data_IF_897716677494
#
_entry.id   IF_897716677494
#
_cell.length_a   1.000
_cell.length_b   1.000
_cell.length_c   1.000
_cell.angle_alpha   90.00
_cell.angle_beta   90.00
_cell.angle_gamma   90.00
#
_symmetry.space_group_name_H-M   'P 1'
#
loop_
_entity.id
_entity.type
_entity.pdbx_description
1 polymer ?
#
# COMPACT_ATOMS: atom_id res chain seq x y z
N UNK A 1 -58.12 -58.52 21.61
CA UNK A 1 -58.26 -57.55 20.90
C UNK A 1 -58.13 -56.21 20.92
N UNK A 2 -56.84 -55.70 20.68
CA UNK A 2 -56.11 -54.22 20.50
C UNK A 2 -55.96 -53.71 22.00
N UNK A 3 -55.03 -52.72 22.36
CA UNK A 3 -54.26 -52.08 21.38
C UNK A 3 -53.08 -51.70 21.94
N UNK A 4 -52.02 -51.27 21.11
CA UNK A 4 -50.65 -50.79 21.19
C UNK A 4 -49.87 -50.09 22.27
N UNK A 5 -49.18 -50.04 22.03
CA UNK A 5 -47.99 -49.94 23.36
C UNK A 5 -47.53 -48.17 23.09
N UNK A 6 -47.32 -47.79 24.34
CA UNK A 6 -46.75 -46.47 24.85
C UNK A 6 -45.72 -45.81 24.46
N UNK A 7 -45.49 -44.75 24.26
CA UNK A 7 -44.34 -43.68 23.82
C UNK A 7 -43.39 -43.39 24.83
N UNK A 8 -42.81 -43.16 24.39
CA UNK A 8 -41.39 -42.05 25.15
C UNK A 8 -40.41 -42.74 26.13
N UNK A 9 -38.89 -42.34 25.83
CA UNK A 9 -37.90 -43.19 26.15
C UNK A 9 -37.23 -42.12 26.89
N UNK A 10 -36.98 -42.13 27.88
CA UNK A 10 -35.71 -40.76 28.63
C UNK A 10 -34.65 -40.78 28.62
N UNK A 11 -33.57 -39.55 28.52
CA UNK A 11 -32.46 -39.55 29.19
C UNK A 11 -32.23 -37.90 28.53
N UNK A 12 -31.20 -36.96 29.56
CA UNK A 12 -31.05 -36.96 30.58
C UNK A 12 -30.57 -35.30 30.77
N UNK A 13 -29.99 -35.30 32.01
CA UNK A 13 -29.23 -34.10 32.23
C UNK A 13 -28.60 -33.27 32.02
N UNK A 14 -28.84 -31.45 31.84
CA UNK A 14 -27.59 -30.63 32.12
C UNK A 14 -27.06 -30.26 33.29
N UNK A 15 -25.60 -29.54 33.43
CA UNK A 15 -24.48 -29.06 32.86
C UNK A 15 -23.90 -29.40 34.11
N UNK A 16 -22.25 -29.70 33.68
CA UNK A 16 -21.23 -29.06 34.15
C UNK A 16 -19.90 -28.77 33.95
N UNK A 17 -19.56 -27.36 34.18
CA UNK A 17 -18.35 -27.01 34.65
C UNK A 17 -17.09 -27.26 33.79
N UNK A 18 -16.36 -25.80 33.29
CA UNK A 18 -14.84 -25.26 33.22
C UNK A 18 -13.90 -26.00 33.20
N UNK A 19 -12.89 -24.94 32.22
CA UNK A 19 -11.32 -24.64 32.45
C UNK A 19 -10.70 -25.50 31.68
N UNK A 20 -10.23 -25.01 30.13
CA UNK A 20 -9.00 -24.28 30.07
C UNK A 20 -7.58 -24.67 29.29
N UNK A 21 -7.30 -24.60 28.28
CA UNK A 21 -5.73 -24.88 27.45
C UNK A 21 -5.54 -26.00 27.63
N UNK A 22 -5.37 -26.50 26.33
CA UNK A 22 -3.42 -26.42 26.16
C UNK A 22 -3.65 -27.37 24.26
N UNK A 23 -3.07 -26.81 23.29
CA UNK A 23 -2.24 -27.43 22.47
C UNK A 23 -2.22 -28.34 21.79
N UNK A 24 -2.60 -28.67 20.60
CA UNK A 24 -1.25 -29.59 19.88
C UNK A 24 -2.27 -29.09 18.26
N UNK A 25 -0.67 -27.95 17.62
CA UNK A 25 -1.54 -27.65 16.32
C UNK A 25 -0.31 -29.22 15.16
N UNK A 26 -0.62 -29.57 14.58
CA UNK A 26 0.30 -30.20 13.99
C UNK A 26 -0.76 -30.72 12.79
N UNK A 27 -0.80 -30.45 11.85
CA UNK A 27 -1.31 -30.89 10.21
C UNK A 27 -0.55 -30.43 9.24
N UNK A 28 0.50 -31.16 8.89
CA UNK A 28 1.04 -30.32 7.61
C UNK A 28 0.03 -31.41 6.81
N UNK A 29 -0.10 -30.38 5.79
CA UNK A 29 -1.03 -30.60 4.49
C UNK A 29 -0.62 -30.11 3.19
N UNK A 30 0.15 -30.54 2.53
CA UNK A 30 0.60 -30.46 0.86
C UNK A 30 0.57 -29.01 0.15
N UNK A 31 2.06 -28.71 -0.15
CA UNK A 31 2.13 -28.51 -1.23
C UNK A 31 0.93 -27.81 -2.13
N UNK A 32 1.04 -26.68 -2.16
CA UNK A 32 0.64 -25.89 -3.41
C UNK A 32 2.16 -24.39 -3.79
N UNK A 33 3.06 -25.10 -4.52
CA UNK A 33 4.06 -24.36 -5.57
C UNK A 33 3.21 -23.57 -6.20
N UNK A 34 2.60 -22.22 -5.42
CA UNK A 34 2.20 -21.53 -6.56
C UNK A 34 3.29 -20.82 -7.35
N UNK A 35 3.20 -21.74 -8.55
CA UNK A 35 4.27 -21.44 -9.70
C UNK A 35 3.68 -19.92 -10.76
N UNK A 36 3.04 -18.78 -9.50
CA UNK A 36 3.48 -17.48 -10.41
C UNK A 36 4.37 -17.00 -10.51
N UNK A 37 4.73 -17.87 -12.12
CA UNK A 37 5.24 -16.67 -13.20
C UNK A 37 5.64 -15.12 -12.82
N UNK A 38 7.38 -15.14 -12.69
CA UNK A 38 8.25 -14.36 -12.73
C UNK A 38 7.51 -13.08 -13.58
N UNK A 39 6.75 -12.83 -13.34
CA UNK A 39 6.53 -11.69 -14.35
C UNK A 39 7.71 -10.49 -14.04
N UNK A 40 8.95 -10.73 -15.44
CA UNK A 40 9.95 -9.96 -15.63
C UNK A 40 9.73 -8.64 -14.77
N UNK A 41 9.41 -8.07 -13.87
CA UNK A 41 9.76 -7.14 -12.92
C UNK A 41 10.07 -5.79 -13.57
N UNK A 42 9.33 -4.85 -14.40
CA UNK A 42 9.84 -3.87 -15.37
C UNK A 42 10.48 -2.93 -13.86
N UNK A 43 11.38 -2.88 -13.37
CA UNK A 43 11.92 -1.98 -12.49
C UNK A 43 12.38 -0.70 -13.14
N UNK A 44 11.51 -0.20 -12.47
CA UNK A 44 11.13 1.46 -12.87
C UNK A 44 12.11 2.57 -12.30
N UNK A 45 12.31 3.22 -12.86
CA UNK A 45 13.07 4.32 -11.89
C UNK A 45 13.05 5.89 -12.22
N UNK A 46 13.46 6.82 -11.17
CA UNK A 46 12.54 8.17 -11.20
C UNK A 46 13.64 9.21 -10.62
N UNK A 47 13.96 10.50 -11.15
CA UNK A 47 14.85 11.40 -10.48
C UNK A 47 13.90 12.27 -9.84
N UNK A 48 14.28 12.15 -8.23
CA UNK A 48 13.13 13.34 -7.87
C UNK A 48 13.96 13.87 -7.15
N UNK A 49 13.46 15.27 -6.96
CA UNK A 49 13.53 16.63 -7.18
C UNK A 49 13.33 17.27 -6.10
N UNK A 50 13.41 18.05 -4.66
CA UNK A 50 12.86 18.53 -3.81
C UNK A 50 13.38 19.97 -3.99
N UNK A 51 12.45 20.97 -3.62
CA UNK A 51 12.84 22.40 -3.37
C UNK A 51 11.63 23.31 -3.44
N UNK A 52 12.36 24.72 -3.08
CA UNK A 52 11.35 25.43 -2.77
C UNK A 52 11.40 26.35 -4.02
N UNK A 53 10.11 26.60 -4.42
CA UNK A 53 10.35 27.91 -5.37
C UNK A 53 9.68 28.98 -5.36
N UNK A 54 9.97 30.24 -5.57
CA UNK A 54 9.16 31.66 -5.60
C UNK A 54 7.57 31.36 -6.51
N UNK A 55 6.59 32.04 -5.49
CA UNK A 55 5.63 31.65 -6.40
C UNK A 55 4.43 33.52 -5.39
N UNK A 56 4.28 33.84 -6.70
CA UNK A 56 3.19 35.00 -6.51
C UNK A 56 1.87 34.55 -6.24
N UNK A 57 1.45 33.51 -6.41
CA UNK A 57 0.43 32.85 -5.77
C UNK A 57 -0.67 32.72 -4.74
N UNK A 58 1.10 32.31 -3.64
CA UNK A 58 1.31 31.80 -2.17
C UNK A 58 1.52 33.07 -1.32
N UNK A 59 0.71 33.00 0.00
CA UNK A 59 0.66 33.73 1.07
C UNK A 59 2.42 34.27 1.35
N UNK A 60 3.11 33.40 1.58
CA UNK A 60 4.82 33.37 1.85
C UNK A 60 5.79 33.91 0.92
N UNK A 61 5.09 34.31 -0.63
CA UNK A 61 5.58 34.04 -1.43
C UNK A 61 6.62 32.83 -2.40
N UNK A 62 6.44 32.09 -1.64
CA UNK A 62 6.94 30.91 -1.88
C UNK A 62 6.11 29.38 -2.03
N UNK A 63 6.30 28.12 -2.65
CA UNK A 63 5.91 27.35 -2.60
C UNK A 63 6.97 25.70 -2.99
N UNK A 64 6.88 24.82 -1.82
CA UNK A 64 7.63 23.71 -2.45
C UNK A 64 6.90 23.12 -3.04
N UNK A 65 7.99 22.11 -3.59
CA UNK A 65 7.59 20.87 -4.63
C UNK A 65 8.33 20.04 -4.40
N UNK A 66 7.96 18.58 -5.57
CA UNK A 66 8.63 17.51 -5.93
C UNK A 66 8.82 17.44 -7.15
N UNK A 67 9.40 18.05 -7.84
CA UNK A 67 9.34 17.42 -9.12
C UNK A 67 9.96 15.71 -9.21
N UNK A 68 9.43 14.80 -10.13
CA UNK A 68 9.46 13.38 -10.18
C UNK A 68 9.88 13.17 -11.38
N UNK A 69 10.84 13.11 -12.22
CA UNK A 69 11.11 12.85 -13.45
C UNK A 69 11.21 11.46 -13.79
N UNK A 70 10.51 11.04 -14.50
CA UNK A 70 10.71 9.74 -15.48
C UNK A 70 11.95 9.20 -16.13
N UNK A 71 12.70 8.02 -15.50
CA UNK A 71 13.98 7.78 -16.42
C UNK A 71 13.57 6.28 -16.98
N UNK A 72 12.47 6.09 -16.91
CA UNK A 72 11.96 4.79 -18.03
C UNK A 72 11.80 4.88 -19.54
N UNK A 73 12.03 4.04 -20.38
CA UNK A 73 12.30 4.26 -21.74
C UNK A 73 10.91 3.78 -21.67
N UNK A 74 9.98 3.09 -21.10
CA UNK A 74 8.77 2.62 -21.06
C UNK A 74 7.64 3.96 -20.60
N UNK A 75 6.32 4.44 -21.34
CA UNK A 75 5.63 5.91 -20.63
C UNK A 75 4.79 4.79 -19.43
N UNK A 76 4.95 5.73 -18.14
CA UNK A 76 4.43 5.15 -16.70
C UNK A 76 3.28 6.07 -16.52
N UNK A 77 2.56 5.59 -15.66
CA UNK A 77 1.93 6.57 -14.71
C UNK A 77 1.92 6.40 -13.09
N UNK A 78 2.00 7.08 -12.49
CA UNK A 78 2.04 7.32 -11.43
C UNK A 78 0.56 7.36 -10.53
N UNK A 79 0.34 6.53 -9.67
CA UNK A 79 -0.19 6.00 -8.97
C UNK A 79 -0.73 6.33 -7.57
N UNK A 80 0.40 6.37 -7.12
CA UNK A 80 0.24 7.37 -5.57
C UNK A 80 1.52 7.68 -5.29
N UNK A 81 1.63 8.58 -4.64
CA UNK A 81 2.88 9.29 -4.02
C UNK A 81 2.87 9.68 -2.61
N UNK A 82 4.10 8.93 -1.06
CA UNK A 82 3.69 9.63 -0.47
C UNK A 82 4.91 10.05 0.30
N UNK A 83 5.23 10.71 1.12
CA UNK A 83 6.04 11.77 1.56
C UNK A 83 6.48 11.04 3.06
N UNK A 84 7.57 11.23 3.20
CA UNK A 84 7.93 10.49 4.42
C UNK A 84 7.44 9.54 5.52
N UNK A 85 6.51 8.37 4.48
CA UNK A 85 5.84 7.42 4.65
C UNK A 85 4.20 7.71 4.88
N UNK A 86 4.19 8.87 4.41
CA UNK A 86 2.54 9.17 4.46
C UNK A 86 2.23 10.22 5.46
N UNK A 87 3.69 10.62 6.18
CA UNK A 87 3.37 11.99 7.61
C UNK A 87 3.22 12.83 6.79
N UNK A 88 3.65 13.30 5.69
CA UNK A 88 3.20 14.78 4.59
C UNK A 88 2.15 14.17 3.76
N UNK A 89 1.45 14.84 3.78
CA UNK A 89 0.56 14.60 2.62
C UNK A 89 0.72 15.86 1.02
N UNK A 90 0.30 15.43 0.28
CA UNK A 90 0.49 15.46 -1.18
C UNK A 90 -1.11 16.18 -1.62
N UNK A 91 -0.91 17.55 -1.78
CA UNK A 91 -2.20 18.22 -1.72
C UNK A 91 -2.27 18.10 -3.24
N UNK A 92 -2.01 18.00 -4.74
CA UNK A 92 -1.81 18.07 -5.62
C UNK A 92 -0.68 17.27 -6.28
N UNK A 93 -1.08 16.81 -7.44
CA UNK A 93 0.13 16.08 -8.49
C UNK A 93 -0.39 16.36 -9.66
N UNK A 94 0.44 17.04 -10.72
CA UNK A 94 -0.24 17.44 -12.21
C UNK A 94 0.95 16.06 -13.00
N UNK A 95 0.59 16.06 -14.11
CA UNK A 95 1.40 15.37 -15.72
C UNK A 95 1.65 14.49 -14.94
N UNK A 96 1.27 13.72 -14.03
CA UNK A 96 1.23 11.81 -13.51
C UNK A 96 1.17 10.69 -14.70
N UNK A 97 0.21 11.59 -15.76
CA UNK A 97 0.10 10.09 -16.48
C UNK A 97 1.08 10.00 -17.85
N UNK A 98 1.42 9.24 -18.30
CA UNK A 98 2.12 8.37 -19.80
C UNK A 98 3.56 9.43 -19.77
N UNK A 99 3.61 9.71 -18.27
CA UNK A 99 4.87 9.69 -18.29
C UNK A 99 6.05 9.26 -19.16
N UNK A 100 6.64 9.82 -20.09
CA UNK A 100 7.93 9.51 -21.11
C UNK A 100 9.21 9.56 -20.12
N UNK A 101 10.43 8.70 -20.47
CA UNK A 101 11.89 9.33 -20.64
C UNK A 101 12.20 11.24 -20.73
N UNK A 102 12.41 11.90 -18.98
CA UNK A 102 12.84 13.30 -19.20
C UNK A 102 11.39 14.19 -18.52
N UNK A 103 10.11 13.54 -18.85
CA UNK A 103 9.28 14.06 -18.10
C UNK A 103 8.69 13.88 -16.42
N UNK A 104 8.13 15.35 -16.32
CA UNK A 104 8.08 15.15 -14.71
C UNK A 104 6.93 15.38 -14.53
N UNK A 105 6.40 14.54 -13.78
CA UNK A 105 5.13 15.00 -12.71
C UNK A 105 5.79 15.89 -11.51
N UNK A 106 4.89 17.10 -11.09
CA UNK A 106 4.75 18.22 -10.17
C UNK A 106 3.60 17.59 -8.95
N UNK A 107 4.62 17.48 -8.00
CA UNK A 107 3.67 16.92 -6.70
C UNK A 107 3.89 18.31 -5.56
N UNK A 108 3.25 18.63 -5.00
CA UNK A 108 2.87 19.63 -4.35
C UNK A 108 2.45 19.04 -2.68
N UNK A 109 3.62 19.10 -1.45
CA UNK A 109 3.87 18.63 -0.34
C UNK A 109 3.12 19.77 0.65
N UNK A 110 1.99 19.19 1.50
CA UNK A 110 1.78 20.24 2.84
C UNK A 110 3.05 20.59 4.18
N UNK A 111 4.26 19.39 4.11
CA UNK A 111 5.19 19.88 4.76
C UNK A 111 6.27 20.83 3.99
N UNK A 112 7.31 21.66 4.74
CA UNK A 112 8.51 21.96 4.19
C UNK A 112 9.21 21.28 3.84
N UNK A 113 10.47 21.30 2.57
CA UNK A 113 11.00 21.04 1.55
C UNK A 113 12.24 20.50 2.85
N UNK A 114 12.38 20.95 3.81
CA UNK A 114 13.32 20.71 4.24
C UNK A 114 13.19 19.69 5.38
N UNK A 115 12.23 19.95 5.66
CA UNK A 115 11.88 17.98 6.77
C UNK A 115 11.02 17.21 5.53
N UNK A 116 11.36 16.87 4.29
CA UNK A 116 10.94 15.68 3.45
C UNK A 116 12.67 15.06 3.32
N UNK A 117 12.18 13.33 3.70
CA UNK A 117 13.73 12.73 3.82
C UNK A 117 13.33 11.30 3.03
N UNK A 118 12.09 11.20 2.50
CA UNK A 118 11.83 10.16 1.92
C UNK A 118 10.58 10.35 0.86
N UNK A 119 10.54 9.69 -0.18
CA UNK A 119 9.74 9.98 -1.21
C UNK A 119 8.94 8.63 -1.58
N UNK A 120 8.21 8.04 -1.72
CA UNK A 120 7.60 6.60 -2.36
C UNK A 120 6.95 7.20 -3.54
N UNK A 121 7.05 6.53 -4.63
CA UNK A 121 6.05 6.41 -5.68
C UNK A 121 5.44 5.04 -6.24
N UNK A 122 4.43 4.89 -6.47
CA UNK A 122 3.92 3.75 -6.66
C UNK A 122 3.16 4.17 -8.18
N UNK A 123 3.33 2.93 -8.92
CA UNK A 123 2.85 3.23 -10.09
C UNK A 123 1.99 1.39 -10.39
N UNK A 124 1.94 0.93 -11.65
CA UNK A 124 0.86 -0.30 -11.60
C UNK A 124 2.34 -1.28 -11.46
N UNK A 125 3.34 -1.40 -11.78
CA UNK A 125 4.54 -1.75 -11.67
C UNK A 125 5.50 -1.77 -10.23
N UNK A 126 4.85 -1.68 -9.51
CA UNK A 126 5.55 -1.63 -8.13
C UNK A 126 5.66 -0.11 -7.31
N UNK A 127 5.76 0.18 -6.08
CA UNK A 127 6.62 1.35 -5.35
C UNK A 127 8.31 1.11 -5.09
N UNK A 128 8.71 2.81 -5.43
CA UNK A 128 9.88 2.55 -5.34
C UNK A 128 10.02 4.10 -4.33
N UNK A 129 11.19 3.76 -3.08
CA UNK A 129 11.24 4.77 -2.47
C UNK A 129 12.75 5.42 -2.48
N UNK A 130 13.02 6.41 -2.58
CA UNK A 130 13.49 7.61 -2.40
C UNK A 130 14.24 8.10 -1.15
N UNK A 131 14.90 8.03 -0.83
CA UNK A 131 16.09 9.01 -0.01
C UNK A 131 16.37 10.24 -0.54
N UNK A 132 16.35 11.35 0.61
CA UNK A 132 16.33 12.79 -0.03
C UNK A 132 16.98 13.22 0.80
N UNK A 133 18.54 13.73 0.99
CA UNK A 133 19.32 14.43 1.48
C UNK A 133 19.64 15.62 1.91
#
# INVERSE_FOLDING_TARGET
MQTDLSETLADDEMPASSETDLNNQNLDTASIADEQTEAKAIAEEFDIRVYRAESQGSLTGYIDKIDIISLNDQPTTITGVQVNRGNCEITRIYDYKNMYYGSAALAYPRCKVESIREVSISTAYGTYAYRIG
#
